data_IF_917993512091
#
_entry.id   IF_917993512091
#
_cell.length_a   1.000
_cell.length_b   1.000
_cell.length_c   1.000
_cell.angle_alpha   90.00
_cell.angle_beta   90.00
_cell.angle_gamma   90.00
#
_symmetry.space_group_name_H-M   'P 1'
#
loop_
_entity.id
_entity.type
_entity.pdbx_description
1 polymer ?
#
# COMPACT_ATOMS: atom_id res chain seq x y z
N UNK A 1 -29.48 26.02 -6.06
CA UNK A 1 -28.68 26.25 -5.30
C UNK A 1 -27.96 24.66 -5.41
N UNK A 2 -29.15 23.66 -5.00
CA UNK A 2 -28.50 22.45 -5.14
C UNK A 2 -28.18 21.78 -5.96
N UNK A 3 -28.69 22.07 -7.10
CA UNK A 3 -28.05 21.66 -8.45
C UNK A 3 -26.68 21.60 -8.27
N UNK A 4 -26.76 23.01 -8.48
CA UNK A 4 -24.87 23.70 -8.37
C UNK A 4 -24.25 23.04 -7.84
N UNK A 5 -24.81 22.80 -6.01
CA UNK A 5 -23.92 21.87 -5.32
C UNK A 5 -23.59 20.38 -5.99
N UNK A 6 -24.27 20.01 -6.36
CA UNK A 6 -24.32 18.63 -6.85
C UNK A 6 -23.60 18.44 -8.27
N UNK A 7 -23.64 19.41 -8.71
CA UNK A 7 -22.26 19.26 -10.35
C UNK A 7 -20.96 20.00 -9.38
N UNK A 8 -21.02 20.80 -8.84
CA UNK A 8 -19.22 21.00 -7.76
C UNK A 8 -19.36 19.46 -7.59
N UNK A 9 -19.56 18.51 -6.85
CA UNK A 9 -19.37 17.63 -6.19
C UNK A 9 -18.94 16.75 -6.86
N UNK A 10 -19.54 16.23 -8.07
CA UNK A 10 -19.36 15.68 -9.51
C UNK A 10 -18.14 15.89 -10.07
N UNK A 11 -17.79 17.24 -9.95
CA UNK A 11 -16.45 17.39 -11.17
C UNK A 11 -15.48 17.41 -10.26
N UNK A 12 -15.43 17.55 -8.44
CA UNK A 12 -14.07 17.51 -7.84
C UNK A 12 -14.59 16.29 -7.03
N UNK A 13 -15.02 15.17 -7.29
CA UNK A 13 -15.03 13.88 -6.15
C UNK A 13 -14.02 12.72 -6.61
N UNK A 14 -13.18 13.19 -8.15
CA UNK A 14 -12.10 12.50 -8.23
C UNK A 14 -10.58 12.96 -7.87
N UNK A 15 -10.69 14.42 -7.17
CA UNK A 15 -9.73 14.98 -6.79
C UNK A 15 -9.47 15.53 -5.54
N UNK A 16 -10.55 15.46 -4.78
CA UNK A 16 -10.62 15.37 -3.57
C UNK A 16 -11.64 14.18 -2.16
N UNK A 17 -10.83 13.86 -1.07
CA UNK A 17 -12.11 13.17 -0.23
C UNK A 17 -13.06 14.27 0.21
N UNK A 18 -14.54 14.71 -0.60
CA UNK A 18 -15.59 15.27 -0.45
C UNK A 18 -16.18 14.92 1.40
N UNK A 19 -16.20 15.18 2.50
CA UNK A 19 -16.36 14.58 3.49
C UNK A 19 -18.47 15.38 3.33
N UNK A 20 -19.17 15.23 4.61
CA UNK A 20 -20.26 15.47 4.66
C UNK A 20 -20.06 17.12 5.11
N UNK A 21 -19.31 17.37 6.28
CA UNK A 21 -19.16 18.52 6.41
C UNK A 21 -18.36 19.58 5.20
N UNK A 22 -17.38 18.76 4.28
CA UNK A 22 -17.37 20.20 2.89
C UNK A 22 -17.98 20.18 2.28
N UNK A 23 -19.50 19.17 2.03
CA UNK A 23 -20.18 19.48 1.25
C UNK A 23 -21.22 20.84 1.85
N UNK A 24 -21.62 20.65 3.14
CA UNK A 24 -22.35 22.02 4.05
C UNK A 24 -21.39 23.16 3.88
N UNK A 25 -20.40 23.18 3.86
CA UNK A 25 -19.28 24.48 4.17
C UNK A 25 -19.42 24.85 2.26
N UNK A 26 -19.55 23.97 1.55
CA UNK A 26 -19.65 24.54 0.10
C UNK A 26 -20.79 24.88 0.03
N UNK A 27 -21.79 24.31 0.02
CA UNK A 27 -23.18 24.75 0.44
C UNK A 27 -23.41 26.60 0.94
N UNK A 28 -23.07 26.37 2.16
CA UNK A 28 -22.96 27.79 2.58
C UNK A 28 -22.24 28.76 2.02
N UNK A 29 -21.23 28.33 1.31
CA UNK A 29 -20.92 29.03 0.26
C UNK A 29 -21.52 29.29 -1.17
N UNK A 30 -21.99 28.69 -1.54
CA UNK A 30 -22.90 29.33 -2.82
C UNK A 30 -24.53 29.97 -2.37
N UNK A 31 -25.22 29.48 -1.24
CA UNK A 31 -25.95 29.98 -0.64
C UNK A 31 -25.85 31.61 -0.59
N UNK A 32 -24.63 32.17 -0.11
CA UNK A 32 -23.65 33.56 0.32
C UNK A 32 -24.13 33.76 -1.21
N UNK A 33 -23.30 33.30 -2.34
CA UNK A 33 -23.27 33.99 -3.75
C UNK A 33 -24.41 34.01 -4.16
N UNK A 34 -25.28 32.81 -4.18
CA UNK A 34 -26.38 32.88 -5.03
C UNK A 34 -28.13 33.77 -4.36
N UNK A 35 -27.30 33.84 -2.98
CA UNK A 35 -28.80 34.88 -2.37
C UNK A 35 -28.57 35.26 -1.38
N UNK A 36 -27.98 37.12 -1.61
CA UNK A 36 -26.74 37.89 -0.51
C UNK A 36 -27.64 37.44 0.34
N UNK A 37 -29.09 38.32 -0.04
CA UNK A 37 -29.99 39.00 1.13
C UNK A 37 -30.52 37.66 2.07
N UNK A 38 -30.45 36.67 1.50
CA UNK A 38 -31.06 35.52 2.46
C UNK A 38 -30.06 35.64 4.21
N UNK A 39 -31.21 35.02 5.17
CA UNK A 39 -30.48 34.77 6.09
C UNK A 39 -29.75 33.79 6.24
N UNK A 40 -29.25 33.87 7.05
CA UNK A 40 -28.15 32.46 7.28
C UNK A 40 -28.87 31.33 7.29
N UNK A 41 -28.62 30.68 6.10
CA UNK A 41 -29.01 29.02 6.06
C UNK A 41 -27.71 28.22 6.98
N UNK A 42 -28.59 27.50 7.65
CA UNK A 42 -27.55 26.42 7.93
C UNK A 42 -27.48 24.90 7.62
N UNK A 43 -27.23 24.31 7.35
CA UNK A 43 -26.94 22.76 6.86
C UNK A 43 -26.78 21.40 7.59
N UNK A 44 -28.60 21.25 8.13
CA UNK A 44 -28.03 20.26 8.65
C UNK A 44 -27.96 19.00 8.42
N UNK A 45 -27.57 18.27 9.32
CA UNK A 45 -27.64 16.19 9.08
C UNK A 45 -28.40 16.07 8.75
N UNK A 46 -29.72 16.06 8.91
CA UNK A 46 -30.81 16.09 7.89
C UNK A 46 -30.99 16.45 6.41
N UNK A 47 -30.61 17.61 6.22
CA UNK A 47 -30.37 18.13 4.81
C UNK A 47 -29.25 17.21 4.01
N UNK A 48 -28.77 17.42 4.78
CA UNK A 48 -26.92 16.21 4.12
C UNK A 48 -27.73 15.18 3.77
N UNK A 49 -28.31 14.27 4.69
CA UNK A 49 -28.93 12.70 4.16
C UNK A 49 -29.71 12.95 2.81
N UNK A 50 -30.09 13.65 3.07
CA UNK A 50 -31.60 13.81 2.20
C UNK A 50 -31.20 14.22 0.66
N UNK A 51 -30.39 15.15 1.06
CA UNK A 51 -29.38 15.63 -0.35
C UNK A 51 -28.74 14.43 -1.03
N UNK A 52 -27.65 13.62 -0.28
CA UNK A 52 -27.40 12.42 -0.71
C UNK A 52 -28.21 11.39 -0.70
N UNK A 53 -29.35 11.35 -0.59
CA UNK A 53 -30.23 10.03 -0.94
C UNK A 53 -30.73 10.45 -2.48
N UNK A 54 -31.56 11.67 -2.67
CA UNK A 54 -31.95 12.26 -3.85
C UNK A 54 -30.89 12.36 -4.92
N UNK A 55 -29.70 12.46 -4.91
CA UNK A 55 -28.12 12.15 -5.67
C UNK A 55 -27.51 10.72 -6.05
N UNK A 56 -28.53 9.87 -5.11
CA UNK A 56 -27.43 8.47 -4.70
C UNK A 56 -25.90 8.46 -4.73
N UNK A 57 -25.54 9.79 -3.44
CA UNK A 57 -24.31 9.86 -3.02
C UNK A 57 -24.12 8.78 -2.28
N UNK A 58 -23.12 8.15 -2.21
CA UNK A 58 -22.91 6.80 -1.03
C UNK A 58 -21.41 6.99 -0.45
N UNK A 59 -21.37 6.53 0.87
CA UNK A 59 -19.49 6.46 1.30
C UNK A 59 -18.87 5.35 0.97
N UNK A 60 -17.82 5.42 -0.04
CA UNK A 60 -16.96 4.47 -0.20
C UNK A 60 -15.65 4.36 0.38
N UNK A 61 -15.45 3.26 0.79
CA UNK A 61 -13.87 3.27 1.54
C UNK A 61 -13.10 3.07 0.06
N UNK A 62 -12.17 4.48 0.09
CA UNK A 62 -11.44 4.74 -1.40
C UNK A 62 -9.83 4.16 -0.48
N UNK A 63 -9.40 3.11 -1.74
CA UNK A 63 -8.16 2.36 -1.62
C UNK A 63 -6.67 3.55 -1.97
N UNK A 64 -5.85 4.23 -1.42
CA UNK A 64 -5.09 5.42 -1.36
C UNK A 64 -4.22 4.72 -2.80
N UNK A 65 -3.48 3.31 -3.13
CA UNK A 65 -3.04 3.29 -4.09
C UNK A 65 -3.63 3.13 -5.32
N UNK A 66 -5.04 1.87 -5.39
CA UNK A 66 -5.29 1.49 -6.04
C UNK A 66 -5.88 2.69 -7.29
N UNK A 67 -6.13 4.04 -7.21
CA UNK A 67 -6.33 4.58 -7.92
C UNK A 67 -5.39 5.40 -8.72
N UNK A 68 -4.01 4.86 -9.02
CA UNK A 68 -2.77 5.49 -10.17
C UNK A 68 -2.51 4.46 -10.73
N UNK A 69 -3.43 3.42 -11.14
CA UNK A 69 -3.04 2.04 -11.81
C UNK A 69 -4.45 1.69 -12.57
N UNK A 70 -4.61 2.06 -14.14
CA UNK A 70 -5.38 1.11 -14.62
C UNK A 70 -5.33 -0.52 -14.90
N UNK A 71 -6.77 -0.89 -13.71
CA UNK A 71 -6.59 -1.88 -13.59
C UNK A 71 -6.98 -2.76 -14.55
N UNK A 72 -7.58 -1.97 -15.94
CA UNK A 72 -8.27 -3.17 -17.26
C UNK A 72 -6.87 -3.29 -17.88
N UNK A 73 -5.89 -2.92 -18.09
CA UNK A 73 -4.54 -3.26 -18.68
C UNK A 73 -3.40 -3.80 -17.64
N UNK A 74 -3.99 -3.61 -16.50
CA UNK A 74 -3.21 -5.03 -15.71
C UNK A 74 -3.62 -6.24 -15.92
N UNK A 75 -5.54 -6.43 -15.97
CA UNK A 75 -5.66 -7.49 -16.07
C UNK A 75 -5.24 -8.22 -17.61
N UNK A 76 -4.97 -7.36 -18.50
CA UNK A 76 -4.67 -7.81 -20.21
C UNK A 76 -3.48 -8.19 -19.92
N UNK A 77 -2.54 -7.17 -19.17
CA UNK A 77 -1.31 -7.63 -18.73
C UNK A 77 -0.77 -9.06 -18.38
N UNK A 78 -1.50 -9.36 -17.35
CA UNK A 78 -1.14 -10.06 -16.16
C UNK A 78 -1.17 -11.83 -16.82
N UNK A 79 -1.55 -11.96 -18.06
CA UNK A 79 -1.52 -13.42 -18.68
C UNK A 79 -0.27 -13.17 -19.27
N UNK A 80 0.29 -12.55 -19.65
CA UNK A 80 1.92 -12.19 -20.31
C UNK A 80 2.55 -12.32 -19.15
N UNK A 81 2.76 -11.77 -18.45
CA UNK A 81 3.62 -11.91 -17.62
C UNK A 81 3.90 -13.10 -16.88
N UNK A 82 2.95 -14.16 -16.63
CA UNK A 82 2.97 -15.38 -16.11
C UNK A 82 3.39 -16.09 -16.92
N UNK A 83 2.84 -15.98 -17.99
CA UNK A 83 3.72 -16.79 -19.54
C UNK A 83 5.34 -16.89 -18.78
N UNK A 84 5.45 -15.66 -19.02
CA UNK A 84 6.80 -15.19 -19.11
C UNK A 84 7.32 -15.69 -17.44
N UNK A 85 6.71 -15.51 -16.44
CA UNK A 85 7.45 -16.11 -15.45
C UNK A 85 7.03 -17.56 -15.15
N UNK A 86 6.02 -18.11 -15.51
CA UNK A 86 6.15 -20.04 -15.67
C UNK A 86 7.50 -20.52 -16.25
N UNK A 87 8.48 -19.45 -16.76
CA UNK A 87 9.59 -20.48 -17.99
C UNK A 87 10.33 -20.33 -16.76
N UNK A 88 10.75 -19.65 -15.66
CA UNK A 88 11.46 -19.93 -14.32
C UNK A 88 11.17 -20.38 -12.93
N UNK A 89 11.61 -21.05 -12.25
CA UNK A 89 11.56 -21.52 -11.46
C UNK A 89 11.05 -20.97 -9.87
N UNK A 90 10.06 -21.01 -9.25
CA UNK A 90 9.44 -20.35 -8.41
C UNK A 90 10.81 -20.03 -7.16
N UNK A 91 11.71 -20.56 -6.76
CA UNK A 91 13.11 -20.49 -5.95
C UNK A 91 13.79 -19.15 -6.64
N UNK A 92 14.03 -18.89 -8.24
CA UNK A 92 14.83 -17.52 -8.21
C UNK A 92 13.42 -16.31 -8.86
N UNK A 93 12.20 -16.41 -8.51
CA UNK A 93 10.98 -15.71 -8.72
C UNK A 93 11.07 -14.83 -7.33
N UNK A 94 11.70 -13.21 -7.16
CA UNK A 94 11.52 -12.56 -5.87
C UNK A 94 10.49 -11.55 -6.02
N UNK A 95 9.75 -11.31 -4.91
CA UNK A 95 8.88 -10.13 -4.53
C UNK A 95 9.24 -9.57 -3.54
N UNK A 96 8.47 -8.16 -3.72
CA UNK A 96 9.33 -7.11 -2.64
C UNK A 96 8.34 -6.55 -2.60
N UNK A 97 7.79 -5.80 -0.77
CA UNK A 97 6.89 -4.98 -1.03
C UNK A 97 7.36 -3.89 0.30
N UNK A 98 7.09 -2.75 0.78
CA UNK A 98 7.53 -1.78 1.71
C UNK A 98 5.93 -1.44 2.45
N UNK A 99 6.34 -2.04 4.05
CA UNK A 99 5.60 -2.44 4.89
C UNK A 99 5.77 -1.23 6.07
N UNK A 100 4.92 -0.14 6.50
CA UNK A 100 4.95 0.30 7.73
C UNK A 100 4.72 0.03 9.17
N UNK A 101 5.99 -0.21 9.97
CA UNK A 101 5.84 -0.75 11.53
C UNK A 101 5.22 0.17 12.39
N UNK A 102 4.13 0.38 12.96
CA UNK A 102 4.21 1.17 13.82
C UNK A 102 4.15 0.95 15.10
N UNK A 103 5.07 1.40 15.81
CA UNK A 103 6.03 0.84 17.22
C UNK A 103 5.28 1.53 18.35
N UNK A 104 4.51 2.44 18.09
CA UNK A 104 4.06 3.69 19.04
C UNK A 104 2.27 3.89 18.72
N UNK A 105 1.68 2.83 17.57
CA UNK A 105 0.58 2.32 17.97
C UNK A 105 -0.10 2.00 18.73
N UNK A 106 -1.55 2.26 19.35
CA UNK A 106 -1.95 1.77 20.27
C UNK A 106 -3.11 1.10 20.36
N UNK A 107 -3.65 0.29 20.79
CA UNK A 107 -4.82 -0.71 20.49
C UNK A 107 -5.68 0.70 20.37
N UNK A 108 -7.07 -0.21 19.50
CA UNK A 108 -7.89 1.60 18.93
C UNK A 108 -8.50 0.86 20.34
N UNK A 109 -8.91 -0.05 21.12
CA UNK A 109 -10.21 -0.25 21.75
C UNK A 109 -9.19 -0.66 22.79
N UNK A 110 -9.99 -0.72 24.60
CA UNK A 110 -9.62 -0.44 25.82
C UNK A 110 -10.63 -1.18 26.53
N UNK A 111 -10.53 -1.88 27.63
CA UNK A 111 -11.32 -2.38 28.69
C UNK A 111 -12.05 -1.05 29.37
N UNK A 112 -12.99 -0.62 29.28
CA UNK A 112 -13.54 0.85 30.02
C UNK A 112 -14.75 0.49 30.58
N UNK A 113 -14.99 0.71 31.73
CA UNK A 113 -16.59 0.56 32.55
C UNK A 113 -17.12 1.67 32.07
N UNK A 114 -16.81 2.88 31.00
CA UNK A 114 -17.45 3.80 30.83
C UNK A 114 -17.01 3.86 29.43
N UNK A 115 -17.81 4.64 28.41
CA UNK A 115 -17.79 5.39 27.08
C UNK A 115 -16.47 6.64 27.27
N UNK A 116 -15.13 6.29 27.35
CA UNK A 116 -14.39 7.40 26.94
C UNK A 116 -13.86 8.07 25.89
N UNK A 117 -13.53 9.22 25.67
CA UNK A 117 -12.84 9.90 24.63
C UNK A 117 -11.86 9.09 23.98
N UNK A 118 -12.00 8.86 22.73
CA UNK A 118 -11.10 8.92 22.14
C UNK A 118 -9.32 9.08 21.84
N UNK A 119 -8.58 8.75 22.33
CA UNK A 119 -7.26 9.11 21.96
C UNK A 119 -6.76 8.97 20.85
N UNK A 120 -6.13 10.19 19.95
CA UNK A 120 -5.37 10.29 18.98
C UNK A 120 -4.36 9.31 19.33
N UNK A 121 -4.04 8.73 17.97
CA UNK A 121 -3.36 7.27 17.83
C UNK A 121 -2.26 7.82 17.48
N UNK A 122 -1.00 7.60 17.99
CA UNK A 122 0.85 7.93 17.74
C UNK A 122 0.67 6.87 16.33
N UNK A 123 1.15 7.69 15.01
CA UNK A 123 1.30 6.70 13.84
C UNK A 123 2.53 6.84 13.23
N UNK A 124 3.68 7.20 14.06
CA UNK A 124 4.88 7.01 14.42
C UNK A 124 5.10 5.74 13.75
N UNK A 125 6.05 5.90 12.41
CA UNK A 125 6.52 4.09 12.12
C UNK A 125 7.64 4.43 11.69
N UNK A 126 7.92 3.20 11.28
CA UNK A 126 9.67 3.20 10.64
C UNK A 126 8.88 1.94 9.00
N UNK A 127 9.93 2.50 7.74
CA UNK A 127 9.35 1.94 6.64
C UNK A 127 10.13 0.68 6.95
N UNK A 128 9.78 -0.70 6.42
CA UNK A 128 10.90 -1.81 6.20
C UNK A 128 9.71 -2.44 4.84
N UNK A 129 11.06 -3.00 4.12
CA UNK A 129 11.16 -3.33 2.91
C UNK A 129 11.13 -5.12 3.53
N UNK A 130 10.38 -6.01 2.88
CA UNK A 130 10.52 -7.25 2.75
C UNK A 130 10.93 -7.65 1.17
N UNK A 131 11.43 -8.86 1.47
CA UNK A 131 11.45 -9.08 -0.02
C UNK A 131 11.86 -11.27 0.25
N UNK A 132 11.05 -12.15 -0.28
CA UNK A 132 11.49 -13.24 -0.78
C UNK A 132 10.91 -13.95 -1.69
N UNK A 133 11.53 -14.96 -2.32
CA UNK A 133 11.20 -15.74 -3.19
C UNK A 133 9.67 -16.51 -2.98
N UNK A 134 9.52 -17.17 -4.40
CA UNK A 134 7.95 -17.27 -4.53
C UNK A 134 7.70 -18.66 -4.14
N UNK A 135 9.05 -19.37 -3.97
CA UNK A 135 8.67 -20.90 -3.37
C UNK A 135 8.34 -20.61 -1.24
N UNK A 136 9.03 -19.44 -1.05
CA UNK A 136 9.43 -19.29 0.68
C UNK A 136 10.58 -20.00 0.95
N UNK A 137 11.60 -20.40 0.09
CA UNK A 137 12.85 -21.15 0.31
C UNK A 137 14.00 -19.82 1.03
N UNK A 138 13.95 -18.76 0.11
CA UNK A 138 14.69 -17.65 0.50
C UNK A 138 13.86 -16.79 0.60
N UNK A 139 14.60 -15.86 1.77
CA UNK A 139 13.90 -14.65 2.65
C UNK A 139 15.07 -13.74 2.43
N UNK A 140 15.17 -12.66 1.55
CA UNK A 140 16.23 -11.56 2.35
C UNK A 140 16.26 -10.90 3.63
N UNK A 141 17.45 -9.92 4.11
CA UNK A 141 17.27 -9.73 5.27
C UNK A 141 16.49 -8.44 5.23
N UNK A 142 15.83 -8.03 6.05
CA UNK A 142 15.13 -6.71 6.18
C UNK A 142 15.50 -5.52 6.35
N UNK A 143 15.28 -4.73 5.36
CA UNK A 143 15.68 -3.78 5.37
C UNK A 143 14.57 -2.06 5.74
N UNK A 144 15.68 -1.32 6.64
CA UNK A 144 14.74 -0.23 7.19
C UNK A 144 14.89 0.93 6.25
N UNK A 145 13.71 1.39 6.11
CA UNK A 145 14.27 2.75 5.26
C UNK A 145 13.68 3.91 6.34
N UNK A 146 14.30 4.85 6.37
CA UNK A 146 14.13 6.38 7.00
C UNK A 146 15.54 6.98 7.77
N UNK A 147 15.19 7.92 8.93
CA UNK A 147 16.23 8.29 9.54
C UNK A 147 15.51 8.20 11.22
N UNK A 148 16.32 7.29 11.77
CA UNK A 148 15.99 7.16 13.30
C UNK A 148 16.43 8.33 14.28
N UNK A 149 15.24 9.07 14.44
CA UNK A 149 15.40 9.87 15.28
C UNK A 149 15.40 9.78 16.79
N UNK A 150 16.52 9.26 17.32
CA UNK A 150 16.55 9.61 18.80
C UNK A 150 16.02 8.20 19.27
N UNK A 151 15.64 6.93 19.54
CA UNK A 151 14.85 6.27 20.70
C UNK A 151 15.14 6.54 21.81
N UNK A 152 13.46 6.55 22.24
CA UNK A 152 13.42 6.65 23.95
C UNK A 152 12.88 5.87 24.76
N UNK A 153 13.84 4.84 25.27
CA UNK A 153 13.30 3.68 26.35
C UNK A 153 12.77 2.67 26.65
N UNK A 154 11.93 2.80 25.46
CA UNK A 154 10.82 1.05 25.22
C UNK A 154 10.24 1.56 23.89
N UNK A 155 11.47 1.69 22.83
CA UNK A 155 10.62 2.50 21.60
C UNK A 155 11.07 2.12 20.21
N UNK A 156 11.93 1.40 19.49
CA UNK A 156 12.18 0.86 18.27
C UNK A 156 12.72 -0.82 17.71
N UNK A 157 13.67 -0.59 18.69
CA UNK A 157 14.71 -1.84 18.77
C UNK A 157 13.53 -2.96 19.22
N UNK A 158 13.12 -3.28 19.97
CA UNK A 158 11.65 -4.41 20.32
C UNK A 158 11.19 -4.78 18.82
N UNK A 159 10.37 -3.46 18.85
CA UNK A 159 9.68 -3.06 17.52
C UNK A 159 10.83 -3.62 16.01
N UNK A 160 11.41 -3.35 15.71
CA UNK A 160 12.35 -4.15 14.85
C UNK A 160 12.71 -5.56 15.00
N UNK A 161 13.36 -6.13 16.54
CA UNK A 161 13.48 -7.31 16.99
C UNK A 161 12.19 -7.87 16.88
N UNK A 162 10.80 -7.39 17.19
CA UNK A 162 9.91 -8.79 17.08
C UNK A 162 9.56 -8.84 15.70
N UNK A 163 10.14 -7.81 14.37
CA UNK A 163 9.39 -8.11 12.85
C UNK A 163 10.66 -8.83 12.69
N UNK A 164 11.40 -8.52 13.02
CA UNK A 164 13.23 -9.73 12.55
C UNK A 164 12.49 -11.39 12.81
N UNK A 165 12.52 -11.50 14.29
CA UNK A 165 11.55 -12.75 14.40
C UNK A 165 10.73 -13.54 13.86
N UNK A 166 9.53 -12.75 13.91
CA UNK A 166 8.62 -12.89 12.89
C UNK A 166 8.43 -13.13 11.71
N UNK A 167 9.28 -11.94 10.95
CA UNK A 167 9.58 -12.35 9.18
C UNK A 167 10.48 -13.77 9.18
N UNK A 168 11.49 -14.66 10.22
CA UNK A 168 11.96 -15.52 10.17
C UNK A 168 11.75 -16.41 10.58
N UNK A 169 11.10 -16.39 11.53
CA UNK A 169 9.86 -17.68 12.26
C UNK A 169 8.93 -17.67 12.02
N UNK A 170 7.37 -16.99 11.93
CA UNK A 170 6.19 -17.21 11.73
C UNK A 170 5.68 -16.79 10.44
N UNK A 171 6.69 -16.26 9.35
CA UNK A 171 6.27 -16.33 8.08
C UNK A 171 6.73 -17.52 7.29
N UNK A 172 6.04 -18.08 7.34
CA UNK A 172 6.15 -19.76 6.60
C UNK A 172 6.12 -19.68 5.30
N UNK A 173 6.92 -20.76 4.75
CA UNK A 173 6.89 -20.82 3.19
C UNK A 173 5.83 -21.40 2.55
N UNK A 174 4.87 -21.84 2.65
CA UNK A 174 3.05 -21.47 2.58
C UNK A 174 2.40 -20.07 2.40
N UNK A 175 2.78 -19.54 4.09
CA UNK A 175 2.28 -18.11 3.89
C UNK A 175 2.57 -17.87 2.56
N UNK A 176 4.00 -17.51 2.00
CA UNK A 176 4.77 -17.06 1.15
C UNK A 176 3.81 -17.14 -0.53
N UNK A 177 4.02 -18.41 -0.65
CA UNK A 177 3.21 -19.35 -1.60
C UNK A 177 1.21 -18.81 -1.32
N UNK A 178 1.21 -18.98 -0.52
CA UNK A 178 -0.54 -18.02 -0.71
C UNK A 178 -0.69 -16.56 -1.12
N UNK A 179 0.65 -16.12 -0.24
CA UNK A 179 0.61 -13.86 -0.67
C UNK A 179 1.14 -14.36 -2.28
N UNK A 180 1.44 -15.22 -3.05
CA UNK A 180 1.95 -14.95 -4.86
C UNK A 180 0.33 -15.79 -5.34
N UNK A 181 -0.02 -16.60 -4.62
CA UNK A 181 -1.60 -17.17 -5.14
C UNK A 181 -2.69 -16.20 -5.26
N UNK A 182 -2.74 -15.16 -4.32
CA UNK A 182 -3.42 -13.99 -3.91
C UNK A 182 -3.15 -12.65 -4.55
N UNK A 183 -2.09 -12.60 -4.79
CA UNK A 183 -1.81 -11.59 -6.47
C UNK A 183 -1.74 -12.00 -7.63
N UNK A 184 -2.44 -13.26 -7.88
CA UNK A 184 -2.20 -13.94 -9.11
C UNK A 184 -1.38 -13.87 -9.52
N UNK A 185 0.10 -14.02 -9.13
CA UNK A 185 1.31 -14.20 -10.07
C UNK A 185 1.18 -15.24 -10.24
N UNK A 186 0.72 -16.01 -9.25
CA UNK A 186 1.28 -17.86 -8.97
C UNK A 186 -0.60 -18.78 -9.22
N UNK A 187 -0.23 -19.65 -10.23
CA UNK A 187 -1.29 -20.58 -10.56
C UNK A 187 -1.32 -21.63 -9.76
N UNK A 188 -2.42 -22.67 -9.29
CA UNK A 188 -2.45 -23.86 -9.09
C UNK A 188 -1.48 -25.12 -9.16
N UNK A 189 -1.38 -24.71 -10.56
CA UNK A 189 -0.76 -26.09 -11.63
C UNK A 189 0.87 -25.69 -12.41
N UNK A 190 1.50 -24.30 -11.36
CA UNK A 190 2.83 -24.39 -11.42
C UNK A 190 3.73 -25.10 -10.22
N UNK A 191 4.21 -26.08 -11.48
CA UNK A 191 5.01 -27.32 -11.08
C UNK A 191 6.25 -26.59 -10.58
N UNK A 192 6.48 -27.03 -9.11
CA UNK A 192 7.82 -26.52 -8.22
C UNK A 192 9.08 -27.05 -9.26
N UNK A 193 8.57 -27.90 -10.37
CA UNK A 193 10.23 -28.63 -10.89
C UNK A 193 11.52 -27.40 -10.94
N UNK A 194 12.96 -28.15 -10.37
CA UNK A 194 14.05 -27.86 -10.93
C UNK A 194 14.25 -27.27 -12.25
N UNK A 195 14.21 -26.12 -12.00
CA UNK A 195 15.24 -25.54 -13.31
C UNK A 195 15.55 -24.31 -12.94
N UNK A 196 17.27 -24.90 -12.43
CA UNK A 196 18.60 -24.12 -12.28
C UNK A 196 19.02 -24.31 -13.64
N UNK A 197 19.13 -23.25 -14.32
CA UNK A 197 20.15 -22.34 -15.37
C UNK A 197 20.91 -21.05 -15.32
N UNK A 198 21.84 -21.24 -15.28
CA UNK A 198 22.52 -19.92 -15.09
C UNK A 198 21.81 -18.93 -16.35
N UNK A 199 21.46 -17.75 -15.70
CA UNK A 199 21.30 -16.58 -17.03
C UNK A 199 22.21 -16.68 -18.08
N UNK A 200 21.89 -16.86 -19.42
CA UNK A 200 22.51 -17.11 -20.74
C UNK A 200 22.10 -15.70 -21.39
N UNK A 201 22.47 -15.72 -22.60
CA UNK A 201 22.35 -14.19 -23.20
C UNK A 201 20.88 -14.17 -23.69
N UNK A 202 20.31 -15.27 -24.08
CA UNK A 202 18.72 -14.95 -24.24
C UNK A 202 18.12 -14.93 -23.14
N UNK A 203 18.45 -15.31 -21.78
CA UNK A 203 17.51 -15.46 -20.55
C UNK A 203 17.51 -13.67 -20.17
N UNK A 204 18.45 -12.91 -20.62
CA UNK A 204 19.05 -11.53 -20.64
C UNK A 204 18.04 -10.70 -21.10
N UNK A 205 18.12 -11.50 -22.53
CA UNK A 205 17.14 -10.20 -23.25
C UNK A 205 15.56 -10.62 -23.01
N UNK A 206 15.33 -11.92 -22.44
CA UNK A 206 13.86 -11.83 -21.61
C UNK A 206 13.56 -11.14 -20.59
N UNK A 207 14.64 -10.55 -19.85
CA UNK A 207 14.91 -10.17 -18.48
C UNK A 207 14.60 -8.38 -19.10
N UNK A 208 15.49 -8.03 -20.04
CA UNK A 208 14.64 -6.87 -20.67
C UNK A 208 13.57 -6.56 -21.19
N UNK A 209 12.73 -7.76 -22.46
CA UNK A 209 11.79 -7.57 -22.41
C UNK A 209 10.46 -7.94 -21.41
N UNK A 210 10.49 -8.18 -20.44
CA UNK A 210 10.04 -8.01 -19.53
C UNK A 210 9.92 -6.25 -18.51
N UNK A 211 10.92 -5.83 -18.51
CA UNK A 211 11.40 -4.31 -18.03
C UNK A 211 10.66 -3.43 -19.15
N UNK A 212 10.76 -4.14 -20.03
CA UNK A 212 9.74 -3.15 -21.09
C UNK A 212 8.28 -3.00 -20.79
N UNK A 213 7.74 -5.16 -21.09
CA UNK A 213 6.31 -4.54 -20.99
C UNK A 213 5.61 -4.35 -19.33
N UNK A 214 6.52 -3.96 -18.42
CA UNK A 214 6.23 -3.70 -16.93
C UNK A 214 6.13 -1.77 -17.32
N UNK A 215 7.16 -1.16 -17.99
CA UNK A 215 7.09 0.40 -18.23
C UNK A 215 6.07 0.78 -18.63
N UNK A 216 5.81 -0.24 -19.58
CA UNK A 216 4.37 0.18 -20.37
C UNK A 216 2.95 -0.01 -19.20
N UNK A 217 3.27 -0.39 -18.12
CA UNK A 217 2.09 -0.42 -17.53
C UNK A 217 2.10 0.74 -16.31
N UNK A 218 2.82 1.93 -16.77
CA UNK A 218 2.77 3.11 -16.51
C UNK A 218 2.36 3.33 -14.84
N UNK A 219 3.49 2.58 -14.03
CA UNK A 219 3.55 2.97 -12.64
C UNK A 219 4.38 4.67 -12.32
N UNK A 220 3.12 5.65 -11.82
CA UNK A 220 3.72 6.81 -11.56
C UNK A 220 5.51 6.73 -10.84
N UNK A 221 5.03 5.47 -9.38
CA UNK A 221 6.64 5.72 -8.81
C UNK A 221 7.17 4.20 -8.71
N UNK A 222 7.32 3.98 -10.22
CA UNK A 222 8.54 2.90 -10.57
C UNK A 222 9.35 2.61 -9.64
N UNK A 223 10.18 1.69 -8.50
CA UNK A 223 10.97 1.12 -7.87
C UNK A 223 12.31 1.00 -8.48
N UNK A 224 13.49 1.95 -8.63
CA UNK A 224 14.36 1.57 -9.25
C UNK A 224 15.37 0.33 -8.38
N UNK A 225 14.99 -0.55 -9.02
CA UNK A 225 15.80 -2.15 -8.59
C UNK A 225 17.66 -1.44 -8.67
N UNK A 226 18.38 -1.30 -9.30
CA UNK A 226 19.66 -1.18 -9.92
C UNK A 226 20.20 -0.27 -8.35
N UNK A 227 19.59 0.73 -8.49
CA UNK A 227 20.21 1.83 -6.91
C UNK A 227 19.65 1.13 -5.88
N UNK A 228 18.29 0.05 -5.76
CA UNK A 228 17.95 -0.37 -4.63
C UNK A 228 19.72 -1.63 -3.95
N UNK A 229 19.86 -2.91 -5.04
CA UNK A 229 20.68 -3.63 -4.56
C UNK A 229 21.57 -3.14 -4.49
N UNK A 230 22.27 -2.19 -5.11
CA UNK A 230 23.75 -1.57 -5.27
C UNK A 230 23.58 0.25 -4.76
N UNK A 231 22.93 0.00 -3.46
CA UNK A 231 23.01 1.14 -2.48
C UNK A 231 24.48 1.42 -2.04
N UNK A 232 24.27 2.61 -2.36
CA UNK A 232 26.36 2.89 -1.89
C UNK A 232 26.49 2.54 -0.31
N UNK A 233 25.91 2.71 0.90
CA UNK A 233 25.62 2.99 1.70
C UNK A 233 25.64 1.83 2.63
N UNK A 234 25.24 0.78 2.24
CA UNK A 234 25.18 -0.64 2.40
C UNK A 234 26.93 -1.40 2.53
N UNK A 235 27.93 -0.63 2.29
CA UNK A 235 29.09 -1.32 3.00
C UNK A 235 29.73 -0.82 4.31
N UNK A 236 28.91 0.25 4.73
CA UNK A 236 28.90 1.05 5.87
C UNK A 236 28.22 0.35 6.85
N UNK A 237 27.15 -0.11 6.94
CA UNK A 237 26.26 -0.68 8.26
C UNK A 237 26.39 -2.25 8.51
N UNK A 238 27.62 -2.76 9.10
CA UNK A 238 27.42 -3.73 9.88
C UNK A 238 26.85 -4.01 11.43
N UNK A 239 25.67 -4.09 11.23
CA UNK A 239 24.94 -4.69 12.52
C UNK A 239 25.90 -5.76 13.10
N UNK A 240 26.94 -5.46 14.20
CA UNK A 240 27.00 -6.46 14.51
C UNK A 240 25.91 -7.03 15.51
N UNK A 241 25.28 -8.26 15.56
CA UNK A 241 24.46 -8.98 16.60
C UNK A 241 26.07 -9.21 17.54
N UNK A 242 26.05 -8.80 18.82
CA UNK A 242 26.67 -9.13 20.26
C UNK A 242 26.00 -10.10 20.72
N UNK A 243 26.81 -11.02 20.30
CA UNK A 243 26.13 -12.49 20.72
C UNK A 243 26.47 -12.46 22.38
N UNK A 244 25.33 -12.90 22.96
CA UNK A 244 26.15 -12.88 24.91
C UNK A 244 24.84 -14.39 24.76
#
# INVERSE_FOLDING_TARGET
MESALYEWFVCNQQHTNISGELLKEKGNIFVRHLYPEAISFEFSNGWLEKFKQRHAIRSFRRFGESGSVDIEKIKASLPSIREELDKWAWKVIYNMDETGLFYRMQANNSFTTKQLEGRKQNKERITIVICCNGDGSDKLPLWIIGRVLKPSKVSLLVGIVNVVASWSIDVKPHTIKNCFKHCKIRTDCADDSEVTKELDEEDQRIVADLRNQIKELYYNNQMDMDVFLDHPNEQQIVYALTEE
#
